data_IF_726397757137
#
_entry.id   IF_726397757137
#
_cell.length_a   1.000
_cell.length_b   1.000
_cell.length_c   1.000
_cell.angle_alpha   90.00
_cell.angle_beta   90.00
_cell.angle_gamma   90.00
#
_symmetry.space_group_name_H-M   'P 1'
#
loop_
_entity.id
_entity.type
_entity.pdbx_description
1 polymer ?
#
# COMPACT_ATOMS: atom_id res chain seq x y z
N UNK A 1 8.37 -24.91 -0.48
CA UNK A 1 8.62 -23.51 0.01
C UNK A 1 7.53 -22.65 -0.14
N UNK A 2 6.42 -22.67 0.76
CA UNK A 2 5.19 -22.11 0.47
C UNK A 2 5.04 -20.94 0.82
N UNK A 3 4.16 -20.62 -0.33
CA UNK A 3 4.19 -18.55 -0.71
C UNK A 3 3.85 -18.49 1.18
N UNK A 4 3.63 -17.51 1.36
CA UNK A 4 3.51 -16.94 2.52
C UNK A 4 2.21 -16.72 2.48
N UNK A 5 1.11 -17.10 3.32
CA UNK A 5 -0.11 -16.60 3.17
C UNK A 5 -0.44 -15.52 3.23
N UNK A 6 -0.09 -14.64 3.96
CA UNK A 6 0.13 -13.45 4.31
C UNK A 6 0.61 -12.04 3.15
N UNK A 7 1.29 -12.90 2.40
CA UNK A 7 1.97 -12.04 0.77
C UNK A 7 0.66 -11.97 0.11
N UNK A 8 -0.13 -11.94 0.07
CA UNK A 8 -1.27 -11.93 -1.13
C UNK A 8 -1.96 -10.68 -0.85
N UNK A 9 -2.74 -10.12 -2.00
CA UNK A 9 -3.53 -8.96 -1.29
C UNK A 9 -4.72 -9.11 -0.65
N UNK A 10 -4.69 -8.66 0.09
CA UNK A 10 -6.15 -8.47 1.18
C UNK A 10 -6.76 -7.00 1.65
N UNK A 11 -8.15 -7.48 2.05
CA UNK A 11 -9.24 -6.37 2.33
C UNK A 11 -8.78 -5.35 3.02
N UNK A 12 -8.56 -4.32 3.22
CA UNK A 12 -8.13 -2.79 4.49
C UNK A 12 -6.43 -2.42 3.82
N UNK A 13 -6.44 -3.23 2.65
CA UNK A 13 -4.80 -2.94 2.28
C UNK A 13 -4.55 -1.63 1.30
N UNK A 14 -4.34 -0.53 1.93
CA UNK A 14 -4.06 0.61 1.16
C UNK A 14 -3.28 0.83 0.10
N UNK A 15 -3.77 1.52 -1.16
CA UNK A 15 -3.59 0.85 -2.59
C UNK A 15 -3.46 2.04 -2.95
N UNK A 16 -2.31 2.55 -4.66
CA UNK A 16 -2.86 3.58 -5.67
C UNK A 16 -2.70 2.87 -6.87
N UNK A 17 -2.77 3.53 -8.06
CA UNK A 17 -2.86 3.22 -9.17
C UNK A 17 -1.18 2.90 -9.40
N UNK A 18 -1.34 1.47 -10.49
CA UNK A 18 -0.01 0.98 -10.93
C UNK A 18 0.58 0.86 -12.43
N UNK A 19 1.54 -0.11 -12.87
CA UNK A 19 2.01 0.26 -14.32
C UNK A 19 1.20 -0.43 -14.94
N UNK A 20 0.36 -0.96 -15.05
CA UNK A 20 -0.88 -1.54 -16.07
C UNK A 20 -2.02 -0.91 -16.13
N UNK A 21 -2.21 0.27 -14.95
CA UNK A 21 -3.41 1.14 -15.36
C UNK A 21 -3.89 2.14 -16.52
N UNK A 22 -5.28 1.82 -16.44
CA UNK A 22 -5.73 2.20 -18.27
C UNK A 22 -7.15 3.03 -17.77
N UNK A 23 -7.09 3.13 -16.52
CA UNK A 23 -8.51 3.70 -16.25
C UNK A 23 -8.76 5.04 -16.20
N UNK A 24 -8.28 5.81 -16.69
CA UNK A 24 -8.48 7.31 -16.59
C UNK A 24 -7.81 7.72 -15.38
N UNK A 25 -8.70 8.99 -15.17
CA UNK A 25 -8.89 9.62 -13.65
C UNK A 25 -10.04 8.92 -12.50
N UNK A 26 -9.86 7.80 -12.24
CA UNK A 26 -11.39 6.51 -11.73
C UNK A 26 -10.35 6.22 -10.17
N UNK A 27 -9.83 6.77 -9.66
CA UNK A 27 -8.55 6.80 -8.49
C UNK A 27 -8.51 8.62 -8.57
N UNK A 28 -9.16 9.28 -8.87
CA UNK A 28 -8.74 11.04 -8.80
C UNK A 28 -7.63 11.60 -9.63
N UNK A 29 -6.87 10.75 -9.95
CA UNK A 29 -5.80 11.10 -10.37
C UNK A 29 -4.24 10.38 -9.84
N UNK A 30 -3.36 10.38 -10.46
CA UNK A 30 -2.08 10.18 -10.15
C UNK A 30 -1.44 10.41 -8.81
N UNK A 31 -1.21 9.06 -7.74
CA UNK A 31 -1.26 9.46 -6.39
C UNK A 31 -2.50 9.37 -5.70
N UNK A 32 -3.75 9.38 -6.65
CA UNK A 32 -5.09 8.61 -5.43
C UNK A 32 -5.09 7.78 -4.75
N UNK A 33 -5.20 7.45 -3.35
CA UNK A 33 -5.51 6.71 -2.79
C UNK A 33 -6.44 5.85 -2.06
N UNK A 34 -6.86 4.35 -2.37
CA UNK A 34 -7.64 3.56 -1.98
C UNK A 34 -7.27 2.66 -1.04
N UNK A 35 -8.65 1.82 -0.58
CA UNK A 35 -8.80 0.84 0.20
C UNK A 35 -9.15 -0.15 -0.62
N UNK A 36 -8.43 -1.27 -0.42
CA UNK A 36 -9.19 -2.46 -0.70
C UNK A 36 -10.20 -2.98 -0.20
N UNK A 37 -11.12 -3.27 -0.67
CA UNK A 37 -12.81 -3.58 0.11
C UNK A 37 -13.24 -5.18 -0.37
N UNK A 38 -12.92 -5.76 -1.52
CA UNK A 38 -13.46 -6.83 -1.51
C UNK A 38 -12.38 -7.30 -1.90
N UNK A 39 -12.21 -8.96 -1.94
CA UNK A 39 -11.74 -10.18 -2.83
C UNK A 39 -12.42 -10.27 -4.65
N UNK A 40 -11.93 -10.37 -5.24
CA UNK A 40 -12.39 -10.99 -6.33
C UNK A 40 -12.22 -12.70 -5.90
N UNK A 41 -13.81 -12.92 -6.64
CA UNK A 41 -14.05 -15.09 -6.69
C UNK A 41 -14.39 -15.58 -7.77
N UNK A 42 -14.20 -16.83 -8.11
CA UNK A 42 -13.91 -17.78 -8.64
C UNK A 42 -15.87 -17.63 -9.58
N UNK A 43 -15.99 -17.13 -10.54
CA UNK A 43 -17.58 -17.53 -10.92
C UNK A 43 -18.29 -16.60 -10.69
N UNK A 44 -17.50 -15.23 -9.85
CA UNK A 44 -18.64 -13.75 -9.91
C UNK A 44 -18.05 -13.08 -11.12
N UNK A 45 -19.44 -13.01 -11.49
CA UNK A 45 -19.25 -12.27 -13.18
C UNK A 45 -19.06 -10.54 -12.66
N UNK A 46 -19.11 -9.80 -11.69
CA UNK A 46 -18.67 -8.59 -11.35
C UNK A 46 -17.23 -8.39 -11.36
N UNK A 47 -16.98 -9.17 -9.68
CA UNK A 47 -15.69 -9.45 -9.53
C UNK A 47 -14.37 -10.65 -9.76
N UNK A 48 -14.29 -10.79 -10.76
CA UNK A 48 -13.95 -12.62 -10.98
C UNK A 48 -12.38 -12.21 -10.06
N UNK A 49 -12.04 -13.87 -10.01
CA UNK A 49 -11.04 -14.19 -9.47
C UNK A 49 -10.00 -12.96 -10.08
N UNK A 50 -9.10 -13.08 -9.19
CA UNK A 50 -7.54 -12.11 -9.32
C UNK A 50 -7.94 -10.61 -10.08
N UNK A 51 -8.97 -9.93 -9.58
CA UNK A 51 -9.84 -8.91 -9.31
C UNK A 51 -9.77 -8.50 -7.64
N UNK A 52 -9.79 -6.62 -7.59
CA UNK A 52 -10.44 -6.53 -5.97
C UNK A 52 -11.22 -5.46 -6.52
N UNK A 53 -12.17 -5.01 -5.90
CA UNK A 53 -12.58 -3.88 -5.27
C UNK A 53 -12.11 -3.10 -4.75
N UNK A 54 -11.48 -1.73 -4.96
CA UNK A 54 -11.40 -0.27 -4.41
C UNK A 54 -11.89 0.51 -4.12
N UNK A 55 -12.53 1.20 -2.96
CA UNK A 55 -13.31 2.23 -2.38
C UNK A 55 -12.01 3.63 -2.51
N UNK A 56 -12.38 4.24 -3.47
CA UNK A 56 -11.16 5.54 -3.73
C UNK A 56 -11.48 5.94 -3.15
N UNK A 57 -11.11 6.88 -2.13
CA UNK A 57 -10.52 8.26 -0.99
C UNK A 57 -11.77 9.22 -2.10
N UNK A 58 -11.66 9.31 -3.13
CA UNK A 58 -12.83 10.58 -3.67
C UNK A 58 -14.25 10.03 -3.67
N UNK A 59 -14.17 9.10 -3.56
CA UNK A 59 -15.66 8.00 -3.61
C UNK A 59 -15.73 6.83 -4.53
N UNK A 60 -15.11 6.92 -5.22
CA UNK A 60 -15.05 6.37 -6.71
C UNK A 60 -14.94 5.03 -5.92
N UNK A 61 -16.43 3.68 -6.42
CA UNK A 61 -15.99 2.38 -6.00
C UNK A 61 -16.06 1.39 -6.65
N UNK A 62 -15.06 0.98 -7.64
CA UNK A 62 -14.71 -0.49 -8.68
C UNK A 62 -14.12 -1.31 -8.61
N UNK A 63 -13.76 -2.19 -8.99
CA UNK A 63 -12.99 -3.08 -9.32
C UNK A 63 -11.40 -3.24 -10.33
N UNK A 64 -10.84 -3.63 -9.84
CA UNK A 64 -9.60 -3.61 -10.74
C UNK A 64 -8.94 -4.84 -10.95
N UNK A 65 -7.36 -5.09 -11.55
CA UNK A 65 -6.86 -6.16 -12.32
C UNK A 65 -5.80 -6.11 -11.20
N UNK A 66 -5.65 -7.52 -10.16
CA UNK A 66 -4.84 -7.43 -9.08
C UNK A 66 -4.06 -9.00 -9.83
N UNK A 67 -3.36 -9.00 -11.37
CA UNK A 67 -3.41 -10.66 -11.52
C UNK A 67 -4.24 -11.28 -12.47
N UNK A 68 -5.21 -10.69 -12.60
CA UNK A 68 -6.37 -10.78 -14.12
C UNK A 68 -5.86 -10.86 -14.97
N UNK A 69 -6.33 -11.67 -16.34
CA UNK A 69 -5.34 -11.35 -17.67
C UNK A 69 -3.58 -11.24 -17.31
N UNK A 70 -2.85 -11.37 -16.13
CA UNK A 70 -1.62 -10.93 -15.98
C UNK A 70 -1.33 -9.67 -15.51
N UNK A 71 -2.09 -8.74 -15.79
CA UNK A 71 -2.03 -7.64 -15.09
C UNK A 71 -2.33 -6.87 -13.90
N UNK A 72 -1.61 -5.96 -13.60
CA UNK A 72 -1.18 -5.36 -11.94
C UNK A 72 -1.68 -4.09 -12.10
N UNK A 73 -3.17 -3.83 -11.61
CA UNK A 73 -3.84 -2.21 -12.27
C UNK A 73 -3.36 -1.33 -10.85
N UNK A 74 -3.00 -2.10 -9.94
CA UNK A 74 -2.89 -1.67 -8.09
C UNK A 74 -1.10 -1.69 -7.79
N UNK A 75 -0.71 -0.62 -7.03
CA UNK A 75 0.40 -0.87 -6.15
C UNK A 75 -0.02 -0.64 -4.93
N UNK A 76 0.38 -1.49 -3.89
CA UNK A 76 0.56 -1.35 -2.41
C UNK A 76 1.14 -0.34 -1.86
N UNK A 77 0.66 0.50 -1.36
CA UNK A 77 0.89 1.80 -0.41
C UNK A 77 1.22 1.23 0.65
N UNK A 78 0.39 0.85 1.57
CA UNK A 78 -0.04 0.38 3.10
C UNK A 78 -0.26 -0.75 3.38
N UNK A 79 -0.05 -1.51 4.28
CA UNK A 79 -0.47 -2.74 5.01
C UNK A 79 -0.52 -2.46 6.17
N UNK A 80 -0.35 -1.78 6.72
CA UNK A 80 0.01 -1.90 8.68
C UNK A 80 -2.08 -1.68 8.76
N UNK A 81 -2.91 -0.84 8.16
CA UNK A 81 -4.14 -1.05 8.72
C UNK A 81 -4.80 -2.83 8.97
N UNK A 82 -4.20 -3.06 8.06
CA UNK A 82 -4.55 -4.92 8.47
C UNK A 82 -4.15 -5.78 9.28
N UNK A 83 -3.07 -5.15 10.09
CA UNK A 83 -2.57 -5.19 11.49
C UNK A 83 -0.92 -6.30 10.58
N UNK A 84 -0.52 -5.83 9.59
CA UNK A 84 0.94 -6.05 9.11
C UNK A 84 1.52 -5.12 10.45
N UNK A 85 2.65 -6.14 10.94
CA UNK A 85 4.09 -5.59 11.80
C UNK A 85 4.77 -6.26 12.01
N UNK A 86 6.55 -5.45 12.28
CA UNK A 86 7.42 -5.93 12.69
C UNK A 86 8.08 -5.54 14.11
N UNK A 87 7.25 -6.53 14.98
CA UNK A 87 7.33 -6.28 16.28
C UNK A 87 9.08 -5.66 17.25
N UNK A 88 9.66 -6.56 16.62
CA UNK A 88 11.26 -6.26 17.33
C UNK A 88 12.31 -5.49 16.66
N UNK A 89 11.20 -4.53 15.33
CA UNK A 89 12.42 -4.02 14.45
C UNK A 89 12.00 -2.13 15.27
N UNK A 90 13.06 -1.65 15.24
CA UNK A 90 12.58 -0.07 15.26
C UNK A 90 13.42 0.87 14.15
N UNK A 91 12.73 1.50 14.14
CA UNK A 91 12.93 2.84 12.53
C UNK A 91 14.22 3.56 13.34
N UNK A 92 15.28 2.94 12.75
CA UNK A 92 16.27 4.08 13.01
C UNK A 92 16.65 5.50 12.80
N UNK A 93 15.45 6.27 12.01
CA UNK A 93 15.24 7.86 11.85
C UNK A 93 14.08 7.99 13.08
N UNK A 94 12.55 7.19 13.16
CA UNK A 94 11.62 8.22 13.96
C UNK A 94 11.74 7.44 15.56
N UNK A 95 12.99 6.47 15.39
CA UNK A 95 13.22 5.71 16.52
C UNK A 95 11.56 4.77 17.60
N UNK A 96 10.65 4.87 16.46
CA UNK A 96 9.16 4.03 17.04
C UNK A 96 9.87 2.39 16.33
N UNK A 97 9.39 1.87 17.92
CA UNK A 97 9.40 0.57 18.26
C UNK A 97 8.34 -0.05 17.72
N UNK A 98 8.41 -1.32 17.11
CA UNK A 98 7.54 -2.11 16.19
C UNK A 98 7.27 -1.67 15.21
N UNK A 99 7.60 -1.40 13.80
CA UNK A 99 7.29 -1.67 12.49
C UNK A 99 5.70 -1.64 12.40
N UNK A 100 4.84 -1.05 12.05
CA UNK A 100 3.73 -1.09 11.42
C UNK A 100 3.16 -1.18 10.03
N UNK A 101 3.01 -1.87 9.35
CA UNK A 101 3.24 -2.45 8.11
C UNK A 101 4.10 -2.74 7.57
N UNK A 102 5.14 -2.54 6.29
CA UNK A 102 6.22 -3.05 5.41
C UNK A 102 7.08 -2.28 6.05
N UNK A 103 8.65 -3.38 6.46
CA UNK A 103 10.02 -2.82 6.80
C UNK A 103 11.13 -2.33 5.67
N UNK A 104 11.56 -1.25 5.91
CA UNK A 104 12.46 -1.13 4.71
C UNK A 104 13.85 -1.04 5.38
N UNK A 105 14.87 -2.12 5.17
CA UNK A 105 16.28 -2.35 5.10
C UNK A 105 17.67 -1.93 5.03
N UNK A 106 18.40 -1.02 4.88
CA UNK A 106 18.97 -0.24 4.28
C UNK A 106 19.91 -1.68 3.70
N UNK A 107 20.51 -2.27 2.76
CA UNK A 107 21.22 -3.07 2.17
C UNK A 107 23.12 -2.82 2.12
N UNK A 108 23.28 -1.34 2.64
CA UNK A 108 24.81 -0.97 2.69
C UNK A 108 25.05 -0.34 4.08
N UNK A 109 24.34 0.11 5.21
CA UNK A 109 24.31 -0.02 6.41
C UNK A 109 24.13 -1.09 7.30
N UNK A 110 24.67 -1.20 8.11
CA UNK A 110 24.47 -2.43 9.45
C UNK A 110 23.59 -2.39 9.58
N UNK A 111 22.61 -2.93 9.94
CA UNK A 111 21.31 -3.07 10.68
C UNK A 111 20.44 -1.89 10.87
N UNK A 112 20.27 -0.88 9.49
CA UNK A 112 19.37 -0.15 9.69
C UNK A 112 18.15 -0.36 8.75
N UNK A 113 17.09 0.86 9.76
CA UNK A 113 16.11 -0.24 9.17
C UNK A 113 14.97 1.36 9.11
N UNK A 114 14.12 1.28 8.14
CA UNK A 114 13.12 2.31 8.19
C UNK A 114 11.65 2.10 8.54
N UNK A 115 10.50 2.66 9.09
CA UNK A 115 9.09 2.59 8.55
C UNK A 115 8.97 3.16 7.62
N UNK A 116 7.78 2.91 6.71
CA UNK A 116 7.40 3.43 5.22
C UNK A 116 7.33 4.38 5.13
N UNK A 117 6.74 5.39 6.89
CA UNK A 117 6.94 7.05 6.61
C UNK A 117 8.21 7.41 6.39
N UNK A 118 9.09 6.72 7.24
CA UNK A 118 10.31 7.67 7.11
C UNK A 118 11.40 7.17 5.68
N UNK A 119 11.10 6.08 5.15
CA UNK A 119 11.46 6.12 3.44
C UNK A 119 10.55 6.54 2.79
N UNK A 120 9.22 6.82 2.35
CA UNK A 120 8.75 7.81 1.81
C UNK A 120 9.29 9.56 1.59
N UNK A 121 9.39 9.70 3.39
CA UNK A 121 9.69 10.69 3.44
C UNK A 121 11.45 11.13 3.32
N UNK A 122 11.81 10.23 2.54
CA UNK A 122 13.43 10.49 2.15
C UNK A 122 14.34 10.21 3.34
N UNK A 123 13.96 9.99 4.17
CA UNK A 123 15.10 10.02 5.26
C UNK A 123 16.48 8.71 4.96
N UNK A 124 16.92 8.87 5.42
CA UNK A 124 18.31 8.11 5.40
C UNK A 124 18.85 8.16 3.83
N UNK A 125 20.51 7.88 3.55
CA UNK A 125 20.87 8.20 2.14
C UNK A 125 19.47 7.85 0.98
N UNK A 126 19.70 8.57 0.23
CA UNK A 126 19.01 8.68 -1.35
C UNK A 126 19.74 7.34 -2.16
N UNK A 127 21.40 7.28 -2.16
CA UNK A 127 21.81 6.41 -2.10
C UNK A 127 22.13 5.25 -2.17
N UNK A 128 21.39 4.82 -1.12
CA UNK A 128 21.69 3.88 -0.95
C UNK A 128 20.38 2.69 -1.01
N UNK A 129 20.63 1.49 -1.81
CA UNK A 129 19.49 0.69 -2.08
C UNK A 129 19.08 -0.06 -0.77
N UNK A 130 17.63 -0.62 -1.13
CA UNK A 130 16.82 -1.06 0.21
C UNK A 130 16.17 -2.40 0.09
N UNK A 131 16.62 -3.31 1.13
CA UNK A 131 15.02 -4.59 1.09
C UNK A 131 13.89 -3.95 1.46
N UNK A 132 12.80 -4.54 0.94
CA UNK A 132 11.50 -4.04 1.38
C UNK A 132 10.76 -5.46 1.81
N UNK A 133 11.07 -5.80 3.03
CA UNK A 133 9.83 -6.73 3.57
C UNK A 133 8.57 -6.36 3.37
N UNK A 134 7.25 -6.69 2.71
CA UNK A 134 5.81 -6.40 3.10
C UNK A 134 5.11 -7.03 4.62
N UNK A 135 5.86 -7.66 4.93
CA UNK A 135 5.43 -8.64 6.38
C UNK A 135 6.55 -9.57 6.92
N UNK A 136 6.65 -9.96 8.25
CA UNK A 136 7.41 -9.83 8.71
C UNK A 136 7.62 -11.60 8.37
N UNK A 137 7.47 -12.37 7.54
CA UNK A 137 7.46 -13.60 6.97
C UNK A 137 7.68 -13.72 5.27
N UNK A 138 7.47 -12.88 4.84
CA UNK A 138 8.21 -12.02 3.29
C UNK A 138 9.46 -12.44 2.96
N UNK A 139 10.03 -12.95 1.64
CA UNK A 139 11.15 -12.94 1.04
C UNK A 139 11.37 -11.13 0.78
N UNK A 140 12.64 -10.45 0.89
CA UNK A 140 12.67 -9.58 0.48
C UNK A 140 13.12 -9.08 -0.77
N UNK A 141 12.42 -8.18 -1.03
CA UNK A 141 12.70 -7.70 -2.33
C UNK A 141 13.55 -6.66 -2.56
N UNK A 142 14.38 -6.44 -3.20
CA UNK A 142 15.47 -5.58 -3.38
C UNK A 142 15.17 -4.35 -4.09
N UNK A 143 15.37 -3.21 -3.94
CA UNK A 143 15.05 -2.18 -4.09
C UNK A 143 16.04 -1.43 -5.00
N UNK A 144 15.81 -0.75 -6.22
CA UNK A 144 16.94 0.99 -6.39
C UNK A 144 16.72 1.58 -5.41
N UNK A 145 18.27 2.43 -5.41
CA UNK A 145 18.30 3.73 -4.59
C UNK A 145 16.89 4.42 -5.13
N UNK A 146 16.94 5.59 -4.20
CA UNK A 146 15.34 6.28 -4.41
C UNK A 146 16.68 7.57 -4.67
N UNK A 147 17.54 7.85 -4.94
CA UNK A 147 18.37 9.07 -5.62
C UNK A 147 18.06 9.09 -7.07
N UNK A 148 17.32 10.66 -7.31
CA UNK A 148 16.69 11.21 -8.92
C UNK A 148 15.16 10.30 -9.10
N UNK A 149 15.03 9.19 -7.91
CA UNK A 149 13.45 8.80 -8.88
C UNK A 149 12.22 10.17 -8.59
N UNK A 150 11.35 9.88 -9.64
CA UNK A 150 10.27 10.93 -9.31
C UNK A 150 9.08 10.31 -8.44
N UNK A 151 8.71 11.72 -7.60
CA UNK A 151 7.99 11.32 -6.39
C UNK A 151 6.51 11.86 -6.73
N UNK A 152 5.83 11.40 -6.56
CA UNK A 152 3.70 11.51 -6.75
C UNK A 152 3.94 11.94 -5.13
N UNK A 153 3.04 13.02 -5.44
CA UNK A 153 2.69 13.36 -4.10
C UNK A 153 1.18 12.63 -3.42
N UNK A 154 0.95 12.15 -2.32
CA UNK A 154 -0.39 11.61 -2.08
C UNK A 154 -1.50 12.26 -2.36
N UNK A 155 -2.45 11.88 -2.44
CA UNK A 155 -4.02 12.51 -2.51
C UNK A 155 -5.29 11.59 -1.78
N UNK A 156 -6.11 11.86 -0.91
CA UNK A 156 -6.56 11.62 -0.40
C UNK A 156 -7.22 11.70 0.94
N UNK A 157 -7.87 11.26 1.97
CA UNK A 157 -8.20 10.77 3.28
C UNK A 157 -6.97 11.16 4.44
N UNK A 158 -6.19 12.55 4.13
CA UNK A 158 -5.08 12.72 5.12
C UNK A 158 -5.38 13.70 5.98
N UNK A 159 -4.40 14.16 6.69
CA UNK A 159 -4.25 15.21 7.88
C UNK A 159 -4.61 16.64 7.37
N UNK A 160 -5.68 17.67 7.07
CA UNK A 160 -6.45 18.17 6.45
C UNK A 160 -7.09 18.08 5.64
N UNK A 161 -7.56 17.10 5.09
CA UNK A 161 -8.62 16.82 4.25
C UNK A 161 -9.93 17.12 4.99
N UNK A 162 -11.00 17.42 3.55
CA UNK A 162 -12.23 17.77 3.97
C UNK A 162 -12.65 16.75 3.63
N UNK A 163 -13.69 16.01 4.30
CA UNK A 163 -14.19 14.53 4.28
C UNK A 163 -16.08 14.78 4.57
N UNK A 164 -16.95 13.74 3.66
CA UNK A 164 -18.40 13.46 4.20
C UNK A 164 -18.44 12.07 3.97
N UNK A 165 -19.70 11.61 4.99
CA UNK A 165 -19.65 10.37 5.17
C UNK A 165 -19.47 9.11 3.87
N UNK A 166 -19.05 8.31 4.26
CA UNK A 166 -18.58 7.28 2.80
C UNK A 166 -19.90 6.45 2.96
N UNK A 167 -19.52 5.09 2.41
CA UNK A 167 -20.76 4.18 1.74
C UNK A 167 -21.09 3.19 3.03
N UNK A 168 -19.70 2.87 3.93
CA UNK A 168 -19.76 2.14 5.00
C UNK A 168 -20.11 3.07 6.17
N UNK A 169 -20.64 4.42 6.25
CA UNK A 169 -21.17 4.75 7.41
C UNK A 169 -22.37 3.98 8.09
N UNK A 170 -22.47 3.90 9.51
CA UNK A 170 -23.29 3.19 9.98
C UNK A 170 -23.57 4.58 11.35
N UNK A 171 -22.97 5.59 11.24
CA UNK A 171 -22.85 6.37 12.58
C UNK A 171 -24.21 7.04 12.85
N UNK A 172 -25.40 6.99 12.20
CA UNK A 172 -26.71 7.59 12.06
C UNK A 172 -26.62 9.54 11.49
N UNK A 173 -26.44 10.35 12.62
CA UNK A 173 -26.36 11.72 12.35
C UNK A 173 -25.36 12.72 12.55
N UNK A 174 -24.29 11.92 12.78
CA UNK A 174 -22.66 12.44 13.76
C UNK A 174 -22.20 13.84 13.06
N UNK A 175 -22.47 14.14 11.55
CA UNK A 175 -21.59 14.66 10.74
C UNK A 175 -21.76 15.97 10.89
#
# INVERSE_FOLDING_TARGET
MDPDPQAGVQVGMRVVRGVDWKWGQQDGGEGGVGTVVELGRHGSPSTPDRTVVVQWDQGTRTNYRAGYQGAHDLLLYDNAQIGVRHPNIICDCCKKHGLRGMRWKCRVCLDYDLCTQCYMHNKHELAHAFDRYETAHSRPVTLSPRQGLPRIPLRGIFQGAKVVRGPDWEWGSQD
#
